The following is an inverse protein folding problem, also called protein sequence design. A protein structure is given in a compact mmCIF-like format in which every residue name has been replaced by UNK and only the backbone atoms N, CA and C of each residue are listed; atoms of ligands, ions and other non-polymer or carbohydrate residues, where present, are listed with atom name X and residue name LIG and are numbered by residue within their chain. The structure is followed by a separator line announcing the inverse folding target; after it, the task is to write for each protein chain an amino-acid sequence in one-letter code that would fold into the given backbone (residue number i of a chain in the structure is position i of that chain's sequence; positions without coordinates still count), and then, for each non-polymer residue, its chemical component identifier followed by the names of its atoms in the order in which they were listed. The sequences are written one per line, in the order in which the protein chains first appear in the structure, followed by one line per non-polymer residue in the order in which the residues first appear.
data_IF_000551290501
#
_entry.id   IF_000551290501
#
_cell.length_a   1.000
_cell.length_b   1.000
_cell.length_c   1.000
_cell.angle_alpha   90.00
_cell.angle_beta   90.00
_cell.angle_gamma   90.00
#
_symmetry.space_group_name_H-M   'P 1'
#
loop_
_entity.id
_entity.type
_entity.pdbx_description
1 polymer ?
#
# COMPACT_ATOMS: atom_id res chain seq x y z
N UNK A 1 -6.22 14.09 -1.53
CA UNK A 1 -5.33 12.89 -2.38
C UNK A 1 -4.08 13.54 -2.92
N UNK A 2 -3.15 13.11 -2.11
CA UNK A 2 -1.99 13.76 -2.18
C UNK A 2 -0.83 12.44 -2.60
N UNK A 3 -1.25 11.63 -3.43
CA UNK A 3 0.00 10.68 -3.85
C UNK A 3 -1.21 9.66 -5.16
N UNK A 4 -0.31 9.36 -6.20
CA UNK A 4 -0.46 9.01 -7.18
C UNK A 4 -0.26 7.07 -8.13
N UNK A 5 -0.64 6.49 -7.67
CA UNK A 5 -0.56 5.38 -7.93
C UNK A 5 -0.44 5.09 -9.41
N UNK A 6 0.75 4.45 -9.73
CA UNK A 6 0.89 3.44 -11.12
C UNK A 6 -0.53 2.68 -11.59
N UNK A 7 -0.91 2.39 -12.77
CA UNK A 7 -1.42 1.22 -12.62
C UNK A 7 -1.63 -0.14 -12.62
N UNK A 8 -0.15 -0.41 -12.44
CA UNK A 8 0.31 -1.98 -11.92
C UNK A 8 0.09 -2.49 -10.25
N UNK A 9 0.57 -0.97 -9.55
CA UNK A 9 0.17 -0.98 -8.33
C UNK A 9 -1.36 -0.75 -7.77
N UNK A 10 -2.42 -0.06 -8.53
CA UNK A 10 -3.80 -0.33 -8.74
C UNK A 10 -4.40 -2.05 -8.97
N UNK A 11 -3.84 -2.19 -10.11
CA UNK A 11 -3.98 -4.20 -10.14
C UNK A 11 -3.54 -5.04 -9.05
N UNK A 12 -2.64 -4.30 -8.19
CA UNK A 12 -2.06 -5.14 -7.19
C UNK A 12 -3.05 -5.19 -6.16
N UNK A 13 -3.51 -3.99 -5.68
CA UNK A 13 -4.20 -3.34 -4.70
C UNK A 13 -5.66 -4.88 -4.93
N UNK A 14 -6.42 -4.66 -6.31
CA UNK A 14 -7.63 -5.37 -6.42
C UNK A 14 -6.88 -6.73 -6.36
N UNK A 15 -6.24 -7.08 -6.64
CA UNK A 15 -5.69 -8.73 -6.44
C UNK A 15 -5.83 -8.97 -4.79
N UNK A 16 -5.04 -8.18 -4.07
CA UNK A 16 -4.73 -8.34 -3.21
C UNK A 16 -6.53 -8.32 -2.20
N UNK A 17 -7.06 -7.78 -2.49
CA UNK A 17 -8.46 -7.44 -1.98
C UNK A 17 -9.70 -8.61 -2.58
N UNK A 18 -9.60 -8.83 -3.48
CA UNK A 18 -9.82 -10.32 -3.93
C UNK A 18 -9.66 -11.26 -3.38
N UNK A 19 -8.60 -11.72 -3.52
CA UNK A 19 -8.10 -12.70 -2.53
C UNK A 19 -7.79 -12.60 -1.16
N UNK A 20 -8.29 -11.33 -0.58
CA UNK A 20 -8.55 -11.40 0.73
C UNK A 20 -9.99 -11.40 1.07
N UNK A 21 -10.99 -11.01 0.15
CA UNK A 21 -12.54 -11.56 0.24
C UNK A 21 -12.48 -13.26 0.09
N UNK A 22 -11.50 -14.02 -0.75
CA UNK A 22 -11.85 -15.87 -0.74
C UNK A 22 -11.77 -16.04 0.18
N UNK A 23 -10.11 -15.79 0.80
CA UNK A 23 -9.21 -16.13 1.94
C UNK A 23 -9.73 -16.01 2.78
N UNK A 24 -10.85 -14.06 3.70
CA UNK A 24 -10.55 -14.32 4.91
C UNK A 24 -11.82 -13.66 5.43
N UNK A 25 -12.71 -13.39 3.78
CA UNK A 25 -14.37 -13.15 4.16
C UNK A 25 -13.76 -11.49 3.89
N UNK A 26 -15.21 -10.86 3.58
CA UNK A 26 -15.49 -9.85 2.58
C UNK A 26 -14.93 -8.52 4.20
N UNK A 27 -15.54 -8.47 5.15
CA UNK A 27 -15.07 -7.80 6.21
C UNK A 27 -13.94 -7.82 6.52
N UNK A 28 -12.78 -8.70 6.54
CA UNK A 28 -11.78 -8.52 6.77
C UNK A 28 -10.86 -7.95 5.58
N UNK A 29 -11.26 -8.08 4.65
CA UNK A 29 -10.59 -7.35 3.05
C UNK A 29 -11.03 -5.99 3.02
N UNK A 30 -12.06 -6.01 3.35
CA UNK A 30 -12.67 -4.51 3.51
C UNK A 30 -11.69 -3.40 4.67
N UNK A 31 -11.44 -4.07 5.73
CA UNK A 31 -10.58 -3.43 6.33
C UNK A 31 -9.08 -3.35 6.40
N UNK A 32 -8.38 -4.19 5.80
CA UNK A 32 -7.20 -4.54 5.21
C UNK A 32 -7.27 -3.40 3.93
N UNK A 33 -7.70 -3.47 3.23
CA UNK A 33 -7.75 -2.64 1.89
C UNK A 33 -8.12 -0.91 2.75
N UNK A 34 -9.00 -0.67 3.85
CA UNK A 34 -8.82 0.63 4.15
C UNK A 34 -7.53 0.97 4.99
N UNK A 35 -7.39 -0.26 6.06
CA UNK A 35 -5.63 0.17 6.37
C UNK A 35 -4.40 0.76 5.35
N UNK A 36 -4.65 -0.01 4.05
CA UNK A 36 -3.58 0.49 2.66
C UNK A 36 -3.85 1.54 2.95
N UNK A 37 -4.85 2.31 2.32
CA UNK A 37 -5.27 3.88 2.08
C UNK A 37 -4.84 4.67 2.82
N UNK A 38 -5.22 4.01 4.63
CA UNK A 38 -4.77 5.15 5.63
C UNK A 38 -2.95 4.82 6.02
N UNK A 39 -2.71 4.01 5.15
CA UNK A 39 -0.94 4.17 5.28
C UNK A 39 -0.51 4.68 4.14
N UNK A 40 -1.19 4.66 2.48
CA UNK A 40 -0.88 6.10 1.53
C UNK A 40 -0.76 7.20 2.16
N UNK A 41 -2.09 7.34 2.99
CA UNK A 41 -1.82 8.87 3.06
C UNK A 41 -1.09 9.58 4.27
N UNK A 42 -0.67 8.59 5.21
CA UNK A 42 0.82 8.77 6.08
C UNK A 42 2.15 9.09 5.58
N UNK A 43 2.34 7.99 4.60
CA UNK A 43 3.44 8.14 3.40
C UNK A 43 3.18 9.60 2.65
N UNK A 44 2.44 9.92 2.27
CA UNK A 44 2.27 11.04 1.50
C UNK A 44 2.21 11.94 2.04
N UNK A 45 1.83 12.41 3.23
CA UNK A 45 1.74 13.08 4.47
C UNK A 45 3.13 13.98 5.15
N UNK A 46 4.06 12.50 5.04
CA UNK A 46 5.56 12.28 5.49
C UNK A 46 6.44 11.59 4.96
N UNK A 47 6.88 11.83 3.90
CA UNK A 47 7.57 11.50 3.03
C UNK A 47 8.75 10.44 3.42
N UNK A 48 9.40 11.08 4.50
CA UNK A 48 11.17 10.81 5.11
C UNK A 48 10.83 10.04 6.57
N UNK A 49 9.58 9.06 6.66
CA UNK A 49 8.83 8.23 7.19
C UNK A 49 9.50 6.87 7.79
N UNK A 50 10.01 6.50 6.47
CA UNK A 50 10.58 5.37 6.22
C UNK A 50 11.77 5.15 5.32
N UNK A 51 12.62 3.85 5.63
CA UNK A 51 13.82 3.76 5.33
C UNK A 51 14.44 4.05 3.99
N UNK A 52 15.41 4.29 3.31
CA UNK A 52 15.54 4.68 1.94
C UNK A 52 15.91 3.07 1.78
N UNK A 53 15.42 2.23 0.68
CA UNK A 53 16.21 1.24 0.26
C UNK A 53 16.60 1.55 -1.09
N UNK A 54 17.77 1.82 -1.04
CA UNK A 54 18.65 2.41 -1.55
C UNK A 54 19.73 1.23 -2.41
N UNK A 55 19.49 0.12 -2.11
CA UNK A 55 19.72 -1.43 -2.18
C UNK A 55 19.39 -1.63 -3.13
N UNK A 56 17.48 -1.61 -3.71
CA UNK A 56 17.20 -1.94 -4.43
C UNK A 56 17.09 -0.78 -5.60
N UNK A 57 16.40 0.34 -5.39
CA UNK A 57 16.44 1.26 -6.46
C UNK A 57 17.23 2.63 -5.38
N UNK A 58 17.59 3.47 -6.46
CA UNK A 58 17.73 5.25 -5.95
C UNK A 58 16.11 5.64 -5.76
N UNK A 59 16.37 6.51 -4.62
CA UNK A 59 14.82 7.31 -4.11
C UNK A 59 13.60 5.95 -3.80
N UNK A 60 13.98 4.61 -3.39
CA UNK A 60 12.70 3.86 -3.16
C UNK A 60 12.89 3.67 -1.61
N UNK A 61 11.49 4.10 -1.17
CA UNK A 61 11.51 3.29 0.21
C UNK A 61 10.28 2.51 0.36
N UNK A 62 10.63 1.76 1.59
CA UNK A 62 10.37 0.18 1.55
C UNK A 62 9.37 0.15 3.05
N UNK A 63 7.95 0.15 3.20
CA UNK A 63 7.03 -0.11 4.36
C UNK A 63 7.76 -1.36 5.05
N UNK A 64 8.84 -1.29 5.94
CA UNK A 64 8.92 -2.46 6.60
C UNK A 64 7.91 -2.22 7.77
N UNK A 65 6.99 -2.87 7.84
CA UNK A 65 6.12 -3.57 8.69
C UNK A 65 6.54 -4.52 9.78
#
# INVERSE_FOLDING_TARGET
MNYVLTRQAEEDLIQIYLYGQVAFGPTQAEKYHGSLENTFIRIAENPEMYPLATSIRKRLQILCS
#
